data_IF_857039102429
#
_entry.id   IF_857039102429
#
_cell.length_a   1.000
_cell.length_b   1.000
_cell.length_c   1.000
_cell.angle_alpha   90.00
_cell.angle_beta   90.00
_cell.angle_gamma   90.00
#
_symmetry.space_group_name_H-M   'P 1'
#
loop_
_entity.id
_entity.type
_entity.pdbx_description
1 polymer ?
#
# COMPACT_ATOMS: atom_id res chain seq x y z
N UNK A 1 -3.60 5.70 -5.83
CA UNK A 1 -2.87 5.02 -7.20
C UNK A 1 -3.66 3.58 -7.43
N UNK A 2 -3.42 3.71 -8.73
CA UNK A 2 -4.33 2.24 -9.82
C UNK A 2 -3.21 1.58 -10.45
N UNK A 3 -3.05 0.58 -10.48
CA UNK A 3 -2.30 -0.68 -10.48
C UNK A 3 -3.16 -1.91 -11.65
N UNK A 4 -3.36 -2.11 -13.04
CA UNK A 4 -4.04 -3.00 -13.69
C UNK A 4 -5.31 -2.66 -12.88
N UNK A 5 -6.31 -3.69 -12.24
CA UNK A 5 -7.23 -3.35 -11.68
C UNK A 5 -7.93 -3.27 -10.21
N UNK A 6 -6.58 -3.09 -9.65
CA UNK A 6 -6.91 -2.54 -8.02
C UNK A 6 -6.02 -1.23 -8.29
N UNK A 7 -7.01 -0.33 -6.99
CA UNK A 7 -6.83 1.05 -7.15
C UNK A 7 -6.83 0.98 -5.66
N UNK A 8 -5.78 1.83 -4.76
CA UNK A 8 -6.27 2.49 -3.58
C UNK A 8 -5.83 3.89 -3.12
N UNK A 9 -6.39 4.52 -2.37
CA UNK A 9 -6.77 5.69 -2.67
C UNK A 9 -6.61 6.22 -0.93
N UNK A 10 -6.62 7.36 -0.51
CA UNK A 10 -6.11 7.54 0.99
C UNK A 10 -6.54 8.82 0.90
N UNK A 11 -7.66 9.04 2.28
CA UNK A 11 -8.92 9.95 2.81
C UNK A 11 -8.49 10.49 3.75
N UNK A 12 -8.60 11.86 4.38
CA UNK A 12 -8.39 12.24 5.66
C UNK A 12 -10.09 11.74 6.12
N UNK A 13 -10.74 11.19 7.42
CA UNK A 13 -11.41 10.59 7.71
C UNK A 13 -12.75 10.95 7.37
N UNK A 14 -12.96 12.44 7.67
CA UNK A 14 -14.08 13.44 7.54
C UNK A 14 -14.33 14.04 5.91
N UNK A 15 -13.53 13.77 5.18
CA UNK A 15 -13.65 14.29 3.41
C UNK A 15 -13.96 12.86 2.85
N UNK A 16 -14.29 13.61 1.57
CA UNK A 16 -14.79 12.58 0.59
C UNK A 16 -13.28 13.01 -0.55
N UNK A 17 -12.54 14.35 -0.36
CA UNK A 17 -11.55 14.51 -1.27
C UNK A 17 -10.56 13.67 -0.53
N UNK A 18 -9.86 12.72 -1.82
CA UNK A 18 -8.60 11.74 -1.16
C UNK A 18 -7.44 12.98 -1.12
N UNK A 19 -6.45 12.27 -0.17
CA UNK A 19 -5.18 13.06 -0.28
C UNK A 19 -4.24 12.57 -1.54
N UNK A 20 -4.08 14.25 -2.17
CA UNK A 20 -3.45 14.29 -3.46
C UNK A 20 -2.54 13.74 -3.50
N UNK A 21 -1.77 12.54 -4.77
CA UNK A 21 -0.60 11.74 -4.89
C UNK A 21 0.25 12.75 -5.79
N UNK A 22 1.35 12.55 -6.37
CA UNK A 22 2.36 12.94 -7.00
C UNK A 22 3.43 11.97 -6.83
N UNK A 23 4.03 12.17 -7.92
CA UNK A 23 5.21 11.19 -9.02
C UNK A 23 5.12 10.11 -8.44
N UNK A 24 3.92 9.21 -8.91
CA UNK A 24 3.57 7.60 -9.12
C UNK A 24 4.53 7.30 -9.78
N UNK A 25 5.53 6.64 -9.49
CA UNK A 25 6.64 5.47 -10.50
C UNK A 25 6.20 3.95 -9.57
N UNK A 26 6.27 3.01 -10.89
CA UNK A 26 6.23 1.70 -10.07
C UNK A 26 8.00 1.08 -10.81
N UNK A 27 8.08 -0.05 -9.58
CA UNK A 27 9.01 -0.81 -9.58
C UNK A 27 8.45 -1.88 -9.11
N UNK A 28 9.68 -2.90 -9.63
CA UNK A 28 9.90 -4.40 -9.32
C UNK A 28 10.62 -4.84 -8.42
N UNK A 29 10.23 -5.49 -7.21
CA UNK A 29 10.78 -6.23 -6.27
C UNK A 29 10.62 -7.45 -6.92
N UNK A 30 11.75 -8.58 -6.09
CA UNK A 30 11.88 -10.02 -6.78
C UNK A 30 12.26 -10.42 -5.60
N UNK A 31 10.92 -11.67 -5.17
CA UNK A 31 11.55 -12.51 -4.32
C UNK A 31 12.47 -13.54 -4.41
N UNK A 32 13.13 -14.20 -3.01
CA UNK A 32 13.98 -15.50 -3.08
C UNK A 32 13.94 -16.35 -4.16
N UNK A 33 11.88 -16.69 -4.44
CA UNK A 33 11.64 -17.28 -4.98
C UNK A 33 11.34 -17.24 -6.47
N UNK A 34 11.96 -15.75 -6.61
CA UNK A 34 11.28 -15.56 -8.41
C UNK A 34 10.58 -14.84 -8.63
N UNK A 35 9.59 -14.91 -8.04
CA UNK A 35 8.23 -13.88 -7.76
C UNK A 35 8.16 -12.80 -7.96
N UNK A 36 7.69 -11.91 -8.39
CA UNK A 36 7.60 -10.62 -8.86
C UNK A 36 6.34 -10.02 -8.01
N UNK A 37 7.44 -8.95 -6.92
CA UNK A 37 6.02 -8.26 -6.52
C UNK A 37 6.08 -6.34 -7.54
N UNK A 38 5.02 -6.11 -7.85
CA UNK A 38 4.96 -4.85 -8.62
C UNK A 38 5.41 -3.70 -7.10
N UNK A 39 5.78 -2.84 -7.18
CA UNK A 39 5.66 -1.85 -5.95
C UNK A 39 5.32 -0.13 -6.54
N UNK A 40 4.05 0.20 -6.39
CA UNK A 40 3.98 1.25 -6.93
C UNK A 40 3.94 2.26 -5.56
N UNK A 41 4.72 3.64 -6.14
CA UNK A 41 4.65 4.25 -5.09
C UNK A 41 4.31 5.94 -5.40
N UNK A 42 4.30 6.53 -4.85
CA UNK A 42 3.89 8.38 -5.14
C UNK A 42 4.08 8.72 -3.54
N UNK A 43 4.37 9.75 -3.66
CA UNK A 43 4.17 11.33 -2.57
C UNK A 43 2.96 11.58 -2.37
N UNK A 44 2.78 11.69 -1.04
CA UNK A 44 1.23 12.28 -0.29
C UNK A 44 1.45 13.48 -0.05
N UNK A 45 0.53 14.58 0.31
CA UNK A 45 0.79 15.12 1.53
C UNK A 45 0.46 14.81 2.47
N UNK A 46 1.32 15.32 3.96
CA UNK A 46 1.01 14.79 5.29
C UNK A 46 -0.36 15.10 5.79
N UNK A 47 -1.30 14.82 6.33
CA UNK A 47 -2.06 15.34 7.26
C UNK A 47 -1.16 15.95 8.70
N UNK A 48 -1.97 16.34 9.28
CA UNK A 48 -1.58 16.61 10.71
C UNK A 48 -1.12 15.37 11.46
N UNK A 49 -0.30 14.93 12.22
CA UNK A 49 0.20 13.89 13.29
C UNK A 49 -1.47 13.59 13.73
N UNK A 50 -1.39 12.03 13.91
CA UNK A 50 -2.58 11.45 14.70
C UNK A 50 -3.71 12.19 14.24
N UNK A 51 -4.02 12.55 13.13
CA UNK A 51 -5.58 12.28 12.11
C UNK A 51 -5.78 11.50 11.48
N UNK A 52 -7.33 10.83 12.11
CA UNK A 52 -7.65 10.41 11.56
C UNK A 52 -7.76 10.23 10.04
N UNK A 53 -7.30 9.05 9.37
CA UNK A 53 -7.55 8.31 7.45
C UNK A 53 -8.15 6.94 7.13
N UNK A 54 -8.95 7.06 6.32
CA UNK A 54 -9.38 5.63 5.99
C UNK A 54 -8.13 5.83 4.56
N UNK A 55 -8.66 4.31 4.47
CA UNK A 55 -8.09 3.46 2.96
C UNK A 55 -8.93 3.27 2.45
N UNK A 56 -9.26 3.41 0.82
CA UNK A 56 -10.39 2.89 0.37
C UNK A 56 -9.90 1.82 -1.00
N UNK A 57 -9.75 0.83 -1.42
CA UNK A 57 -9.57 -0.34 -1.88
C UNK A 57 -10.94 -0.53 -2.53
N UNK A 58 -10.19 -0.55 -4.15
CA UNK A 58 -11.02 -0.79 -5.18
C UNK A 58 -10.42 -2.16 -6.00
N UNK A 59 -11.23 -2.62 -6.39
CA UNK A 59 -11.05 -3.88 -8.04
C UNK A 59 -12.21 -3.18 -8.66
N UNK A 60 -11.61 -3.17 -9.94
CA UNK A 60 -12.63 -2.60 -10.98
C UNK A 60 -13.11 -4.19 -12.09
N UNK A 61 -12.34 -5.06 -11.71
CA UNK A 61 -13.04 -6.25 -11.95
C UNK A 61 -12.97 -7.14 -11.23
N UNK A 62 -13.67 -8.36 -11.23
CA UNK A 62 -13.71 -9.43 -10.42
C UNK A 62 -12.40 -10.15 -10.23
N UNK A 63 -11.65 -10.17 -9.34
CA UNK A 63 -10.46 -10.33 -9.45
C UNK A 63 -10.82 -11.87 -9.26
N UNK A 64 -9.82 -12.85 -10.01
CA UNK A 64 -9.24 -13.99 -10.33
C UNK A 64 -8.05 -14.39 -10.01
N UNK A 65 -8.06 -15.89 -9.43
CA UNK A 65 -6.67 -16.16 -8.78
C UNK A 65 -5.43 -16.30 -9.79
N UNK A 66 -4.11 -16.25 -9.61
CA UNK A 66 -3.28 -16.51 -10.12
C UNK A 66 -2.80 -17.76 -10.63
N UNK A 67 -2.19 -18.00 -11.62
CA UNK A 67 -1.95 -19.79 -11.56
C UNK A 67 -0.70 -20.00 -10.95
N UNK A 68 -0.48 -19.38 -10.13
CA UNK A 68 0.57 -19.58 -8.83
C UNK A 68 -0.18 -20.45 -7.69
N UNK A 69 -1.23 -19.35 -7.28
CA UNK A 69 -2.45 -20.20 -5.96
C UNK A 69 -2.98 -21.38 -6.23
N UNK A 70 -3.53 -21.16 -7.89
CA UNK A 70 -4.47 -22.31 -7.91
C UNK A 70 -3.60 -23.64 -8.18
N UNK A 71 -2.06 -23.38 -8.44
CA UNK A 71 -1.21 -24.73 -8.57
C UNK A 71 -0.61 -25.24 -7.18
N UNK A 72 -1.07 -24.63 -6.09
CA UNK A 72 -0.91 -25.11 -4.84
C UNK A 72 -2.40 -25.42 -3.89
N UNK A 73 -3.15 -25.25 -4.46
CA UNK A 73 -4.58 -25.38 -3.84
C UNK A 73 -5.07 -26.80 -3.93
N UNK A 74 -5.11 -26.62 -2.65
CA UNK A 74 -5.58 -28.49 -1.93
C UNK A 74 -7.32 -27.98 -2.22
N UNK A 75 -8.04 -29.37 -2.35
CA UNK A 75 -9.25 -29.71 -2.55
C UNK A 75 -10.25 -28.65 -1.27
N UNK A 76 -9.65 -29.05 0.08
CA UNK A 76 -10.17 -28.15 1.16
C UNK A 76 -9.88 -27.08 1.40
N UNK A 77 -8.64 -26.29 0.55
CA UNK A 77 -8.48 -24.98 0.52
C UNK A 77 -9.31 -23.90 -0.58
N UNK A 78 -9.62 -22.72 -0.33
CA UNK A 78 -10.23 -21.65 -0.76
C UNK A 78 -9.17 -20.69 -1.13
N UNK A 79 -9.88 -19.69 -2.07
CA UNK A 79 -8.70 -18.77 -2.27
C UNK A 79 -9.51 -17.24 -1.62
N UNK A 80 -8.77 -17.13 -1.24
CA UNK A 80 -9.31 -15.50 -0.56
C UNK A 80 -8.29 -13.90 -0.72
N UNK A 81 -8.32 -13.02 -1.09
CA UNK A 81 -7.83 -11.78 -1.01
C UNK A 81 -7.16 -10.78 0.32
N UNK A 82 -6.26 -10.83 0.48
CA UNK A 82 -5.91 -10.22 2.18
C UNK A 82 -5.10 -8.31 1.73
N UNK A 83 -6.07 -8.12 2.69
CA UNK A 83 -5.65 -6.43 2.80
C UNK A 83 -4.64 -6.50 3.52
N UNK A 84 -3.44 -6.03 3.75
CA UNK A 84 -2.13 -5.95 4.44
C UNK A 84 -1.82 -4.20 5.23
N UNK A 85 -2.03 -3.44 5.95
CA UNK A 85 -1.54 -1.96 5.87
C UNK A 85 -0.68 -2.41 7.00
N UNK A 86 0.72 -1.39 6.62
CA UNK A 86 2.07 -1.62 7.10
C UNK A 86 2.39 0.07 7.34
N UNK A 87 2.53 0.56 8.74
CA UNK A 87 2.71 2.21 8.59
C UNK A 87 4.27 1.90 9.43
N UNK A 88 5.18 2.37 8.51
CA UNK A 88 6.41 3.03 9.58
C UNK A 88 7.18 1.20 10.05
N UNK A 89 7.14 0.59 9.04
CA UNK A 89 7.51 -0.92 9.20
C UNK A 89 6.41 -1.96 9.84
N UNK A 90 5.48 -1.30 10.36
CA UNK A 90 4.38 -2.07 11.15
C UNK A 90 3.10 -2.32 11.10
N UNK A 91 3.16 -3.80 10.65
CA UNK A 91 1.91 -4.45 10.47
C UNK A 91 0.35 -3.81 11.21
N UNK A 92 -0.26 -3.26 10.60
CA UNK A 92 -1.44 -2.54 11.98
C UNK A 92 -2.74 -3.33 11.15
N UNK A 93 -2.83 -3.68 10.06
CA UNK A 93 -4.15 -4.44 9.81
C UNK A 93 -3.75 -5.84 8.86
N UNK A 94 -4.11 -6.72 9.44
CA UNK A 94 -4.46 -7.87 7.71
C UNK A 94 -6.02 -8.20 7.96
N UNK A 95 -6.68 -7.95 7.01
CA UNK A 95 -8.05 -8.09 6.45
C UNK A 95 -8.43 -8.94 5.46
N UNK A 96 -9.30 -10.29 5.89
CA UNK A 96 -9.31 -11.30 4.34
C UNK A 96 -10.76 -10.73 3.60
N UNK A 97 -11.01 -10.87 2.37
CA UNK A 97 -11.73 -10.90 1.23
C UNK A 97 -12.14 -12.20 0.65
N UNK A 98 -13.84 -12.70 0.70
CA UNK A 98 -14.00 -13.50 -0.08
C UNK A 98 -13.95 -13.30 -1.61
N UNK A 99 -14.13 -14.23 -2.62
CA UNK A 99 -13.70 -14.11 -4.11
C UNK A 99 -14.86 -13.11 -4.42
N UNK A 100 -15.89 -13.11 -4.07
CA UNK A 100 -17.05 -12.61 -4.24
C UNK A 100 -17.78 -11.29 -3.02
N UNK A 101 -16.54 -10.90 -2.86
CA UNK A 101 -16.84 -9.20 -1.75
C UNK A 101 -17.31 -8.64 -2.76
N UNK A 102 -18.13 -7.30 -2.84
CA UNK A 102 -17.58 -6.50 -3.75
C UNK A 102 -17.19 -5.41 -3.49
N UNK A 103 -16.38 -4.77 -4.34
CA UNK A 103 -15.63 -3.36 -3.74
C UNK A 103 -16.13 -2.28 -4.63
N UNK A 104 -15.70 -1.20 -4.07
CA UNK A 104 -14.79 -0.62 -3.26
C UNK A 104 -15.11 -1.32 -1.42
N UNK A 105 -13.38 -1.43 -0.92
CA UNK A 105 -13.67 -1.89 0.85
C UNK A 105 -13.36 -0.34 1.70
N UNK A 106 -13.39 -0.16 2.23
CA UNK A 106 -13.15 1.17 3.21
C UNK A 106 -12.77 0.44 4.51
N UNK A 107 -11.25 0.59 4.66
CA UNK A 107 -10.58 0.28 6.08
C UNK A 107 -10.08 1.84 6.81
N UNK A 108 -10.99 2.22 7.80
CA UNK A 108 -10.94 3.02 8.82
C UNK A 108 -10.52 2.93 10.26
N UNK A 109 -10.89 1.65 10.83
CA UNK A 109 -10.09 0.92 11.59
C UNK A 109 -9.25 -0.21 12.10
N UNK A 110 -8.08 0.04 12.78
CA UNK A 110 -7.43 -1.48 13.41
C UNK A 110 -8.25 -2.02 13.93
N UNK A 111 -8.14 -3.20 14.15
CA UNK A 111 -8.62 -4.59 14.78
C UNK A 111 -7.84 -4.14 16.29
N UNK A 112 -8.56 -3.53 17.61
CA UNK A 112 -8.26 -4.01 18.86
C UNK A 112 -8.23 -5.73 19.35
N UNK A 113 -7.30 -5.79 19.84
CA UNK A 113 -7.47 -7.48 20.47
C UNK A 113 -7.42 -6.82 21.94
N UNK A 114 -8.66 -7.24 22.57
CA UNK A 114 -9.33 -7.02 23.79
C UNK A 114 -9.59 -8.21 24.38
N UNK A 115 -9.38 -9.04 25.75
CA UNK A 115 -9.34 -10.04 26.05
C UNK A 115 -10.65 -10.22 26.54
N UNK A 116 -11.59 -9.21 26.63
CA UNK A 116 -13.71 -9.68 26.82
C UNK A 116 -14.29 -8.88 26.21
N UNK A 117 -15.18 -9.90 25.85
CA UNK A 117 -16.35 -10.20 25.16
C UNK A 117 -17.73 -8.29 25.42
N UNK A 118 -16.54 -7.49 24.54
CA UNK A 118 -18.17 -6.25 24.22
C UNK A 118 -17.38 -5.67 22.61
N UNK A 119 -18.17 -5.67 21.69
CA UNK A 119 -18.16 -5.24 20.31
C UNK A 119 -16.89 -4.50 20.01
N UNK A 120 -15.50 -5.28 19.64
CA UNK A 120 -14.39 -4.45 19.00
C UNK A 120 -14.48 -3.41 18.63
N UNK A 121 -14.66 -2.30 19.02
CA UNK A 121 -14.88 -0.41 18.62
C UNK A 121 -12.87 -0.59 18.22
N UNK A 122 -12.77 -1.20 16.54
CA UNK A 122 -11.63 -0.90 16.34
C UNK A 122 -11.17 0.82 16.55
N UNK A 123 -9.67 1.16 16.90
CA UNK A 123 -9.01 2.01 16.68
C UNK A 123 -9.13 2.44 15.52
N UNK A 124 -9.20 3.93 15.05
CA UNK A 124 -9.05 4.86 14.32
C UNK A 124 -8.09 4.79 13.54
N UNK A 125 -7.55 3.98 12.04
CA UNK A 125 -6.58 4.04 11.29
C UNK A 125 -6.03 5.83 12.22
N UNK A 126 -5.05 5.97 12.46
CA UNK A 126 -4.34 7.35 12.41
C UNK A 126 -3.06 7.62 11.58
N UNK A 127 -3.14 9.59 10.92
CA UNK A 127 -1.66 9.28 10.23
C UNK A 127 -0.54 9.40 10.95
N UNK A 128 0.54 9.23 10.44
CA UNK A 128 1.62 8.36 10.93
C UNK A 128 2.33 9.95 11.35
N UNK A 129 3.37 10.67 12.19
CA UNK A 129 4.28 11.38 12.08
C UNK A 129 5.36 11.46 11.09
N UNK A 130 5.81 12.56 10.56
CA UNK A 130 6.49 12.42 9.90
C UNK A 130 8.21 11.87 10.78
N UNK A 131 8.59 10.71 9.54
CA UNK A 131 9.94 9.73 10.30
C UNK A 131 10.74 10.66 9.69
N UNK A 132 12.00 11.39 10.89
CA UNK A 132 13.29 12.15 10.10
C UNK A 132 14.09 11.04 9.48
N UNK A 133 14.38 9.64 9.57
CA UNK A 133 15.20 9.08 9.28
C UNK A 133 15.30 8.89 7.56
N UNK A 134 14.06 8.86 6.82
CA UNK A 134 13.68 9.50 5.73
C UNK A 134 14.63 10.72 5.37
N UNK A 135 15.17 11.69 5.89
CA UNK A 135 15.96 12.42 5.08
C UNK A 135 17.67 12.40 5.42
N UNK A 136 17.74 11.20 6.31
CA UNK A 136 19.26 10.31 6.57
C UNK A 136 19.86 9.62 5.16
N UNK A 137 18.36 8.64 4.40
CA UNK A 137 18.49 8.25 3.43
C UNK A 137 19.78 8.47 2.47
N UNK A 138 20.73 8.16 2.52
CA UNK A 138 22.04 7.86 1.11
C UNK A 138 21.05 7.65 0.06
N UNK A 139 20.27 6.83 -0.54
CA UNK A 139 19.43 6.35 -1.48
C UNK A 139 18.26 6.00 -1.30
N UNK A 140 17.34 6.34 -2.22
CA UNK A 140 15.88 6.21 -2.34
C UNK A 140 15.57 4.77 -2.51
N UNK A 141 15.04 3.80 -1.95
CA UNK A 141 14.63 2.18 -1.94
C UNK A 141 12.85 2.40 -1.81
N UNK A 142 12.65 1.80 -3.28
CA UNK A 142 11.05 1.66 -3.43
C UNK A 142 10.65 0.23 -1.70
N UNK A 143 11.72 -0.52 -1.34
CA UNK A 143 11.24 -1.44 -0.35
C UNK A 143 11.52 -1.26 1.11
N UNK A 144 11.62 -0.13 0.85
CA UNK A 144 12.33 0.85 2.01
C UNK A 144 10.47 1.00 3.05
N UNK A 145 10.17 0.87 4.42
CA UNK A 145 9.32 0.94 5.19
C UNK A 145 9.27 2.06 6.04
N UNK A 146 10.03 2.97 6.05
CA UNK A 146 10.02 4.02 7.87
C UNK A 146 9.50 4.88 6.21
N UNK A 147 8.81 5.82 7.16
CA UNK A 147 8.05 6.87 6.95
C UNK A 147 6.50 7.15 5.59
N UNK A 148 6.30 5.93 5.23
CA UNK A 148 5.22 4.99 4.46
C UNK A 148 4.30 4.57 4.89
N UNK A 149 3.17 4.68 4.47
CA UNK A 149 2.11 3.61 4.68
C UNK A 149 1.84 3.33 3.28
N UNK A 150 2.07 1.11 3.89
CA UNK A 150 1.95 0.59 2.42
C UNK A 150 0.79 0.18 2.72
N UNK A 151 0.20 -0.44 1.56
CA UNK A 151 -1.09 -1.64 1.34
C UNK A 151 -0.67 -2.83 0.42
N UNK A 152 -0.80 -3.60 0.72
CA UNK A 152 -0.54 -4.70 0.42
C UNK A 152 -1.67 -5.80 -0.23
N UNK A 153 -1.90 -5.66 -1.27
CA UNK A 153 -2.98 -6.78 -1.97
C UNK A 153 -2.50 -8.03 -2.15
N UNK A 154 -2.81 -9.02 -1.75
CA UNK A 154 -2.82 -10.48 -1.95
C UNK A 154 -3.38 -11.89 -1.95
N UNK A 155 -3.39 -12.67 -2.47
CA UNK A 155 -3.87 -14.05 -2.65
C UNK A 155 -3.21 -14.79 -1.59
N UNK A 156 -4.55 -15.33 -0.83
CA UNK A 156 -3.95 -16.36 0.71
C UNK A 156 -4.61 -17.53 0.10
N UNK A 157 -4.54 -18.72 0.13
CA UNK A 157 -4.60 -20.08 0.81
C UNK A 157 -5.87 -19.94 2.23
N UNK A 158 -6.40 -20.05 2.15
CA UNK A 158 -7.05 -20.97 3.18
C UNK A 158 -7.71 -22.07 3.56
N UNK A 159 -8.24 -22.85 4.73
CA UNK A 159 -8.28 -24.14 4.69
C UNK A 159 -9.42 -23.86 6.61
N UNK A 160 -10.42 -24.23 6.62
CA UNK A 160 -11.59 -24.40 7.51
C UNK A 160 -10.90 -25.52 8.17
N UNK A 161 -10.28 -24.95 9.98
CA UNK A 161 -9.95 -26.06 10.41
C UNK A 161 -11.28 -26.16 11.22
N UNK A 162 -11.50 -27.72 11.88
CA UNK A 162 -12.44 -28.19 12.79
C UNK A 162 -12.44 -27.48 13.84
N UNK A 163 -11.39 -26.85 14.48
CA UNK A 163 -11.60 -26.09 15.73
C UNK A 163 -11.61 -24.50 15.23
N UNK A 164 -12.47 -24.11 13.84
CA UNK A 164 -13.11 -23.02 13.72
C UNK A 164 -11.81 -21.79 13.28
N UNK A 165 -11.24 -22.35 13.29
CA UNK A 165 -9.31 -21.03 13.22
C UNK A 165 -9.09 -21.82 11.95
N UNK A 166 -8.81 -20.73 10.34
CA UNK A 166 -8.54 -20.71 9.59
C UNK A 166 -7.31 -20.90 9.33
N UNK A 167 -6.55 -21.94 8.53
CA UNK A 167 -5.10 -22.23 8.57
C UNK A 167 -5.13 -21.78 7.12
N UNK A 168 -3.78 -20.83 7.28
CA UNK A 168 -2.88 -19.80 6.47
C UNK A 168 -2.21 -21.11 5.39
N UNK A 169 -2.19 -20.87 4.49
CA UNK A 169 -1.33 -21.39 3.23
C UNK A 169 -0.71 -20.84 2.47
N UNK A 170 -0.37 -21.43 1.11
CA UNK A 170 0.04 -20.79 0.25
C UNK A 170 0.15 -18.89 0.05
N UNK A 171 0.70 -17.96 -0.34
CA UNK A 171 0.04 -16.38 -0.06
C UNK A 171 1.04 -15.98 -1.35
N UNK A 172 0.42 -15.24 -2.44
CA UNK A 172 0.68 -14.56 -3.20
C UNK A 172 0.59 -13.17 -3.22
N UNK A 173 1.70 -12.02 -2.83
CA UNK A 173 1.46 -10.90 -2.89
C UNK A 173 1.53 -10.70 -4.38
N UNK A 174 0.27 -9.78 -4.83
CA UNK A 174 -0.11 -9.04 -6.14
C UNK A 174 0.30 -8.05 -6.91
N UNK A 175 0.23 -6.56 -5.62
CA UNK A 175 0.80 -5.53 -5.58
C UNK A 175 0.99 -4.78 -4.02
N UNK A 176 1.82 -3.88 -4.05
CA UNK A 176 2.51 -3.22 -3.03
C UNK A 176 1.75 -1.57 -3.53
N UNK A 177 1.35 -1.13 -2.87
CA UNK A 177 0.69 0.45 -3.29
C UNK A 177 1.84 1.13 -1.53
N UNK A 178 2.52 2.05 -2.15
CA UNK A 178 3.67 2.61 -0.75
C UNK A 178 3.28 4.31 -1.41
N UNK A 179 2.63 4.56 -0.27
CA UNK A 179 2.56 6.04 -0.10
C UNK A 179 3.65 6.67 1.01
N UNK A 180 4.82 7.75 0.25
CA UNK A 180 5.60 8.53 1.41
C UNK A 180 4.94 9.88 1.26
N UNK A 181 4.88 10.06 2.95
CA UNK A 181 4.40 11.28 2.91
C UNK A 181 5.02 12.05 3.19
N UNK A 182 5.53 13.72 3.15
CA UNK A 182 6.38 14.71 3.19
C UNK A 182 5.59 15.69 3.73
N UNK A 183 6.27 16.24 5.03
CA UNK A 183 5.88 17.21 5.70
C UNK A 183 5.17 18.44 5.04
N UNK A 184 4.20 19.28 5.34
CA UNK A 184 4.12 20.91 4.87
C UNK A 184 4.80 21.91 4.54
N UNK A 185 4.95 22.14 3.42
CA UNK A 185 5.90 23.03 3.07
C UNK A 185 7.41 22.74 2.39
N UNK A 186 7.35 21.15 2.39
CA UNK A 186 8.45 20.37 1.54
C UNK A 186 7.60 20.74 0.44
N UNK A 187 8.11 21.59 -0.82
CA UNK A 187 7.79 21.79 -2.49
C UNK A 187 8.45 20.29 -2.97
N UNK A 188 7.79 19.26 -3.61
CA UNK A 188 8.49 17.83 -4.27
C UNK A 188 9.66 18.63 -5.16
N UNK A 189 10.55 17.88 -4.89
CA UNK A 189 11.67 18.98 -5.64
C UNK A 189 11.25 18.60 -7.01
N UNK A 190 12.27 19.54 -7.97
CA UNK A 190 12.14 19.89 -9.16
C UNK A 190 12.26 18.84 -10.00
N UNK A 191 11.27 18.04 -11.32
CA UNK A 191 11.68 16.71 -12.01
C UNK A 191 13.36 17.49 -12.54
N UNK A 192 13.84 16.76 -12.62
CA UNK A 192 15.21 16.81 -13.21
C UNK A 192 15.02 17.31 -14.82
N UNK A 193 15.78 18.62 -15.32
CA UNK A 193 15.57 19.09 -16.50
C UNK A 193 15.80 17.65 -17.27
N UNK A 194 14.91 17.72 -18.50
CA UNK A 194 14.91 16.37 -19.36
C UNK A 194 16.13 16.82 -19.98
N UNK A 195 16.87 18.22 -20.38
CA UNK A 195 17.82 18.83 -21.25
C UNK A 195 19.06 18.77 -20.07
N UNK A 196 20.29 18.95 -20.85
CA UNK A 196 21.52 19.02 -20.54
C UNK A 196 21.58 20.74 -21.14
N UNK A 197 21.83 21.51 -20.20
CA UNK A 197 21.91 22.69 -20.05
C UNK A 197 23.14 23.09 -21.71
N UNK A 198 23.32 23.69 -22.45
CA UNK A 198 23.80 23.87 -23.81
C UNK A 198 24.70 25.34 -23.46
N UNK A 199 26.12 24.58 -23.51
CA UNK A 199 26.34 26.42 -23.12
C UNK A 199 26.26 27.07 -24.27
N UNK A 200 26.27 28.27 -23.76
CA UNK A 200 25.57 29.30 -24.61
C UNK A 200 27.07 29.31 -25.06
N UNK A 201 27.20 29.34 -26.23
CA UNK A 201 28.42 30.26 -27.31
C UNK A 201 28.06 31.47 -27.68
N UNK A 202 29.00 32.50 -26.87
CA UNK A 202 29.14 33.54 -27.49
C UNK A 202 29.93 33.92 -28.50
N UNK A 203 29.72 33.69 -29.45
CA UNK A 203 30.11 34.24 -30.69
C UNK A 203 30.63 35.92 -30.73
N UNK A 204 31.83 36.36 -31.12
CA UNK A 204 31.74 37.47 -31.41
C UNK A 204 32.20 37.83 -32.33
N UNK A 205 31.42 39.24 -32.49
CA UNK A 205 30.86 39.68 -33.62
C UNK A 205 32.26 40.60 -34.24
N UNK A 206 32.87 40.67 -35.36
CA UNK A 206 33.84 41.73 -35.36
C UNK A 206 33.04 42.26 -36.52
#
# INVERSE_FOLDING_TARGET
>A
MRYEYWDVILFPAESHIPIQEFRTACYVSQAQDGRRLPILTCFVRSLSPLSPFRISVHSWTKPTPSSYVESKRKPEQRVVYTIRVIIDGFRILHNYFEKNTSWPQQIRTKPTFGFLDSAIRGSSLLFPAFNPSVLSQSSWDAQESNGRIKVIVAEELISESTSGIAKSGATNDLICFSFQHAPKGMAPPSPPSPFPHQPSTNTPTH
#
